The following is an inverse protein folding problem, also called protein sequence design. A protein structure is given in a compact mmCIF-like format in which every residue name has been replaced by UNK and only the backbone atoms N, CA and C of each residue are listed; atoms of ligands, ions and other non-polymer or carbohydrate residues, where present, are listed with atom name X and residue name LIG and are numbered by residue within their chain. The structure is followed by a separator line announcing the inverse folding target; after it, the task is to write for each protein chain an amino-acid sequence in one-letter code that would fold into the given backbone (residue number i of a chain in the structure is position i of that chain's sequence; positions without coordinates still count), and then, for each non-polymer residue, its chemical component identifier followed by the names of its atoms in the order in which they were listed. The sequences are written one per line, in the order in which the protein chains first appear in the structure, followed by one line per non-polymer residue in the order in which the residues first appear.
data_IF_517478744890
#
_entry.id   IF_517478744890
#
_cell.length_a   1.000
_cell.length_b   1.000
_cell.length_c   1.000
_cell.angle_alpha   90.00
_cell.angle_beta   90.00
_cell.angle_gamma   90.00
#
_symmetry.space_group_name_H-M   'P 1'
#
loop_
_entity.id
_entity.type
_entity.pdbx_description
1 polymer ?
#
# COMPACT_ATOMS: atom_id res chain seq x y z
N UNK A 1 14.84 -10.84 36.42
CA UNK A 1 14.23 -11.75 36.39
C UNK A 1 12.79 -10.65 36.70
N UNK A 2 12.15 -10.82 36.12
CA UNK A 2 10.32 -10.21 36.36
C UNK A 2 9.33 -11.10 35.68
N UNK A 3 8.30 -11.88 36.71
CA UNK A 3 7.84 -12.72 36.10
C UNK A 3 6.02 -11.93 35.92
N UNK A 4 5.47 -11.58 34.81
CA UNK A 4 4.18 -11.05 34.33
C UNK A 4 3.20 -12.45 34.45
N UNK A 5 2.98 -12.16 35.61
CA UNK A 5 1.73 -12.99 36.41
C UNK A 5 0.57 -13.14 35.17
N UNK A 6 0.88 -14.26 34.65
CA UNK A 6 -0.64 -14.79 34.26
C UNK A 6 -2.27 -13.79 34.91
N UNK A 7 -2.81 -12.95 34.42
CA UNK A 7 -4.07 -13.16 34.54
C UNK A 7 -4.87 -14.13 34.40
N UNK A 8 -5.42 -14.76 35.64
CA UNK A 8 -6.51 -16.04 35.72
C UNK A 8 -7.83 -15.68 35.02
N UNK A 9 -7.85 -16.41 34.02
CA UNK A 9 -9.19 -16.41 33.32
C UNK A 9 -10.43 -16.91 34.60
N UNK A 10 -10.93 -15.59 34.55
CA UNK A 10 -12.48 -16.48 36.05
C UNK A 10 -12.80 -17.88 35.14
N UNK A 11 -12.96 -18.66 36.43
CA UNK A 11 -13.54 -20.20 35.89
C UNK A 11 -15.05 -20.16 35.57
N UNK A 12 -15.41 -20.07 34.78
CA UNK A 12 -17.01 -20.65 34.25
C UNK A 12 -17.09 -21.48 34.90
N UNK A 13 -18.08 -20.80 36.11
CA UNK A 13 -18.71 -21.49 36.80
C UNK A 13 -19.76 -22.56 35.97
N UNK A 14 -20.41 -23.59 36.41
CA UNK A 14 -21.03 -24.11 35.37
C UNK A 14 -22.50 -23.41 35.21
N UNK A 15 -22.79 -23.19 33.70
CA UNK A 15 -23.71 -22.22 33.56
C UNK A 15 -24.81 -22.77 33.68
N UNK A 16 -25.51 -22.43 34.49
CA UNK A 16 -27.29 -22.37 34.58
C UNK A 16 -27.83 -21.86 33.09
N UNK A 17 -28.15 -22.70 32.26
CA UNK A 17 -28.75 -21.98 31.31
C UNK A 17 -29.54 -21.05 31.63
N UNK A 18 -29.51 -19.74 30.55
CA UNK A 18 -30.44 -18.29 31.31
C UNK A 18 -32.03 -18.94 30.29
N UNK A 19 -32.69 -18.41 31.37
CA UNK A 19 -34.19 -18.55 30.76
C UNK A 19 -34.23 -18.17 28.93
N UNK A 20 -35.04 -18.21 28.39
CA UNK A 20 -35.47 -18.10 26.93
C UNK A 20 -35.25 -16.33 26.87
N UNK A 21 -35.58 -16.00 27.90
CA UNK A 21 -36.32 -14.18 27.91
C UNK A 21 -34.98 -13.95 28.53
N UNK A 22 -34.03 -14.08 28.40
CA UNK A 22 -32.79 -12.88 28.89
C UNK A 22 -31.74 -12.78 28.16
N UNK A 23 -31.41 -11.49 27.91
CA UNK A 23 -31.06 -10.38 27.21
C UNK A 23 -29.89 -10.90 27.20
N UNK A 24 -28.86 -10.59 26.38
CA UNK A 24 -28.00 -11.00 25.59
C UNK A 24 -26.98 -10.10 26.45
N UNK A 25 -26.28 -10.23 27.34
CA UNK A 25 -25.02 -9.42 27.88
C UNK A 25 -24.26 -8.61 26.56
N UNK A 26 -23.90 -6.93 26.93
CA UNK A 26 -23.67 -6.00 26.08
C UNK A 26 -22.11 -6.54 25.73
N UNK A 27 -21.30 -7.02 26.28
CA UNK A 27 -20.42 -7.27 25.92
C UNK A 27 -19.92 -8.41 25.37
N UNK A 28 -21.02 -9.90 24.97
CA UNK A 28 -21.56 -11.16 24.47
C UNK A 28 -21.81 -10.16 23.10
N UNK A 29 -22.87 -9.27 23.06
CA UNK A 29 -23.67 -8.82 21.46
C UNK A 29 -21.81 -8.03 20.74
N UNK A 30 -21.45 -7.20 21.41
CA UNK A 30 -20.28 -6.73 21.24
C UNK A 30 -19.32 -7.91 20.83
N UNK A 31 -19.27 -8.72 21.05
CA UNK A 31 -18.08 -10.30 20.57
C UNK A 31 -18.75 -10.81 19.39
N UNK A 32 -20.29 -11.09 19.31
CA UNK A 32 -20.62 -11.65 17.93
C UNK A 32 -20.55 -10.42 17.04
N UNK A 33 -21.10 -9.25 16.99
CA UNK A 33 -20.90 -8.30 16.03
C UNK A 33 -19.36 -7.95 15.44
N UNK A 34 -18.45 -8.09 16.51
CA UNK A 34 -16.82 -8.45 15.82
C UNK A 34 -16.68 -9.30 15.23
N UNK A 35 -17.47 -10.61 15.14
CA UNK A 35 -16.94 -11.57 14.48
C UNK A 35 -16.75 -11.61 12.78
N UNK A 36 -15.76 -12.20 12.26
CA UNK A 36 -15.28 -12.22 11.07
C UNK A 36 -16.24 -12.47 10.13
N UNK A 37 -16.90 -13.80 10.04
CA UNK A 37 -18.16 -14.50 9.26
C UNK A 37 -18.96 -13.10 8.92
N UNK A 38 -19.83 -12.94 10.30
CA UNK A 38 -20.57 -11.97 10.68
C UNK A 38 -20.72 -10.72 10.69
N UNK A 39 -19.44 -9.66 10.33
CA UNK A 39 -18.82 -8.57 9.19
C UNK A 39 -18.80 -8.61 7.96
N UNK A 40 -18.17 -9.85 7.43
CA UNK A 40 -18.37 -10.35 6.01
C UNK A 40 -19.47 -10.54 5.72
N UNK A 41 -20.74 -10.88 6.09
CA UNK A 41 -22.07 -11.52 5.72
C UNK A 41 -22.44 -9.80 5.79
N UNK A 42 -22.34 -8.79 6.23
CA UNK A 42 -22.81 -7.40 6.96
C UNK A 42 -22.80 -6.60 6.04
N UNK A 43 -21.40 -7.01 5.27
CA UNK A 43 -20.71 -5.92 4.23
C UNK A 43 -21.69 -5.90 2.76
N UNK A 44 -21.79 -7.60 2.94
CA UNK A 44 -22.64 -7.74 1.71
C UNK A 44 -24.21 -7.38 1.30
N UNK A 45 -24.62 -7.55 2.89
CA UNK A 45 -26.20 -7.22 2.96
C UNK A 45 -26.59 -5.63 2.94
N UNK A 46 -25.38 -4.84 3.49
CA UNK A 46 -25.32 -3.04 3.36
C UNK A 46 -26.24 -2.73 4.12
N UNK A 47 -27.28 -1.55 4.19
CA UNK A 47 -27.90 -0.90 4.73
C UNK A 47 -28.60 -1.34 5.97
N UNK A 48 -29.61 -2.66 5.67
CA UNK A 48 -30.40 -3.20 6.68
C UNK A 48 -29.86 -4.52 6.90
N UNK A 49 -27.82 -4.79 7.01
CA UNK A 49 -27.35 -5.89 7.04
C UNK A 49 -27.93 -6.98 8.32
N UNK A 50 -28.45 -6.49 9.27
CA UNK A 50 -29.05 -7.32 10.34
C UNK A 50 -30.02 -7.54 9.86
N UNK A 51 -31.01 -7.13 9.36
CA UNK A 51 -32.57 -7.77 8.50
C UNK A 51 -32.32 -8.89 7.83
N UNK A 52 -30.90 -9.10 7.31
CA UNK A 52 -30.59 -10.23 6.50
C UNK A 52 -30.23 -11.78 7.10
N UNK A 53 -31.20 -13.03 6.48
CA UNK A 53 -31.30 -14.25 6.82
C UNK A 53 -30.03 -14.76 6.95
N UNK A 54 -28.87 -14.10 6.24
CA UNK A 54 -27.96 -15.03 6.45
C UNK A 54 -26.75 -13.89 7.03
N UNK A 55 -26.63 -12.87 7.41
CA UNK A 55 -25.77 -11.87 8.54
C UNK A 55 -26.38 -12.74 10.05
N UNK A 56 -27.76 -12.99 10.17
CA UNK A 56 -28.67 -13.72 11.27
C UNK A 56 -28.28 -14.94 11.63
N UNK A 57 -28.29 -15.80 10.32
CA UNK A 57 -27.66 -17.23 10.70
C UNK A 57 -26.11 -17.17 11.31
N UNK A 58 -25.09 -16.24 10.79
CA UNK A 58 -23.85 -16.31 10.87
C UNK A 58 -23.78 -15.81 12.21
N UNK A 59 -24.51 -14.74 12.86
CA UNK A 59 -24.48 -14.43 14.16
C UNK A 59 -25.40 -15.54 15.12
N UNK A 60 -25.65 -16.16 14.61
CA UNK A 60 -26.51 -17.33 15.50
C UNK A 60 -25.48 -18.64 15.35
N UNK A 61 -25.00 -18.96 14.72
CA UNK A 61 -23.43 -19.40 14.54
C UNK A 61 -22.67 -19.55 15.44
N UNK A 62 -21.72 -18.22 15.26
CA UNK A 62 -21.13 -17.43 16.22
C UNK A 62 -21.49 -17.73 18.00
N UNK A 63 -22.71 -17.64 17.57
CA UNK A 63 -22.87 -17.58 19.63
C UNK A 63 -23.23 -18.98 19.79
N UNK A 64 -23.67 -19.98 18.68
CA UNK A 64 -23.73 -21.36 19.26
C UNK A 64 -21.95 -22.04 19.41
N UNK A 65 -20.67 -21.69 18.55
CA UNK A 65 -19.59 -21.82 18.71
C UNK A 65 -18.91 -21.12 20.12
N UNK A 66 -18.95 -20.02 20.10
CA UNK A 66 -18.37 -18.96 21.11
C UNK A 66 -19.23 -18.93 22.63
N UNK A 67 -20.31 -19.19 22.50
CA UNK A 67 -20.96 -18.52 23.81
C UNK A 67 -22.49 -19.62 23.89
N UNK A 68 -22.28 -21.29 23.42
CA UNK A 68 -23.28 -21.73 23.68
C UNK A 68 -24.37 -22.10 24.70
N UNK A 69 -24.24 -21.47 26.29
CA UNK A 69 -25.13 -20.83 26.56
C UNK A 69 -25.56 -19.65 26.71
N UNK A 70 -25.93 -18.94 25.62
CA UNK A 70 -26.42 -17.66 25.18
C UNK A 70 -27.24 -18.41 23.82
N UNK A 71 -27.01 -19.43 23.18
CA UNK A 71 -27.74 -19.83 22.21
C UNK A 71 -29.00 -20.01 21.71
N UNK A 72 -29.55 -20.37 22.87
CA UNK A 72 -31.07 -20.00 22.81
C UNK A 72 -31.81 -18.95 22.59
N UNK A 73 -31.06 -17.82 24.03
CA UNK A 73 -31.60 -16.67 23.98
C UNK A 73 -31.32 -16.09 22.42
N UNK A 74 -30.00 -16.31 21.90
CA UNK A 74 -29.99 -15.40 20.71
C UNK A 74 -30.68 -15.47 19.93
N UNK A 75 -31.77 -16.82 19.27
CA UNK A 75 -32.69 -16.54 18.38
C UNK A 75 -33.65 -15.79 18.43
N UNK A 76 -34.02 -14.85 19.60
CA UNK A 76 -35.00 -14.21 19.69
C UNK A 76 -34.32 -12.91 19.83
N UNK A 77 -33.43 -12.87 20.37
CA UNK A 77 -32.31 -11.35 20.32
C UNK A 77 -32.37 -10.81 18.97
N UNK A 78 -31.34 -11.61 18.24
CA UNK A 78 -31.32 -11.61 16.91
C UNK A 78 -31.96 -11.15 15.45
N UNK A 79 -33.66 -11.73 16.25
CA UNK A 79 -34.96 -11.36 15.28
C UNK A 79 -35.41 -10.02 15.73
N UNK A 80 -35.13 -8.99 17.11
CA UNK A 80 -35.46 -8.12 17.69
C UNK A 80 -34.31 -6.98 17.46
N UNK A 81 -32.65 -7.42 17.35
CA UNK A 81 -31.99 -6.44 16.86
C UNK A 81 -32.02 -6.32 15.44
N UNK A 82 -32.60 -6.88 14.38
CA UNK A 82 -32.60 -7.06 12.94
C UNK A 82 -34.19 -5.92 12.60
N UNK A 83 -35.10 -5.73 13.82
CA UNK A 83 -35.78 -4.60 13.77
C UNK A 83 -35.52 -3.15 14.87
N UNK A 84 -34.66 -3.24 16.06
CA UNK A 84 -34.00 -1.77 16.55
C UNK A 84 -33.37 -1.08 15.62
N UNK A 85 -33.57 0.19 15.52
CA UNK A 85 -33.41 1.14 14.43
C UNK A 85 -31.81 1.72 15.05
N UNK A 86 -31.87 1.39 16.57
CA UNK A 86 -30.18 2.17 16.86
C UNK A 86 -29.20 1.00 17.07
N UNK A 87 -29.78 -0.54 17.25
CA UNK A 87 -28.80 -1.72 16.95
C UNK A 87 -28.52 -1.45 15.25
N UNK A 88 -29.01 -1.07 14.54
CA UNK A 88 -29.23 -0.85 12.87
C UNK A 88 -27.61 0.22 12.35
N UNK A 89 -28.50 0.93 13.30
CA UNK A 89 -27.94 2.55 12.84
C UNK A 89 -26.33 2.02 14.02
N UNK A 90 -25.79 1.58 14.90
CA UNK A 90 -24.28 0.89 15.62
C UNK A 90 -23.83 0.11 14.66
N UNK A 91 -24.65 -1.05 14.01
CA UNK A 91 -23.96 -2.04 12.94
C UNK A 91 -23.53 -1.45 11.41
N UNK A 92 -24.04 -0.85 11.28
CA UNK A 92 -23.73 0.35 10.03
C UNK A 92 -22.33 1.28 10.03
N UNK A 93 -22.27 1.94 11.57
CA UNK A 93 -21.17 2.61 11.96
C UNK A 93 -19.34 2.00 11.93
N UNK A 94 -20.21 0.69 12.30
CA UNK A 94 -19.01 -0.66 12.51
C UNK A 94 -18.34 -1.27 11.44
N UNK A 95 -19.85 -1.44 10.48
CA UNK A 95 -18.98 -1.77 9.19
C UNK A 95 -18.79 -0.72 8.25
N UNK A 96 -19.05 0.10 8.76
CA UNK A 96 -18.43 1.43 7.57
C UNK A 96 -16.93 1.72 7.85
N UNK A 97 -16.93 1.69 9.40
CA UNK A 97 -15.49 2.04 9.75
C UNK A 97 -14.79 0.55 9.05
N UNK A 98 -15.12 -0.44 8.80
CA UNK A 98 -14.53 -1.54 8.76
C UNK A 98 -14.60 -1.46 7.25
N UNK A 99 -15.28 -0.78 6.56
CA UNK A 99 -14.79 -0.57 5.08
C UNK A 99 -13.97 0.35 4.80
N UNK A 100 -13.53 1.30 5.69
CA UNK A 100 -12.81 2.16 5.80
C UNK A 100 -11.34 1.49 5.80
N UNK A 101 -11.18 1.13 6.76
CA UNK A 101 -9.96 -0.11 6.98
C UNK A 101 -9.67 -1.07 6.06
N UNK A 102 -10.50 -1.65 5.83
CA UNK A 102 -10.57 -2.77 4.46
C UNK A 102 -10.20 -2.22 3.23
N UNK A 103 -10.92 -1.17 2.93
CA UNK A 103 -10.74 -0.07 1.33
C UNK A 103 -9.20 0.24 1.83
N UNK A 104 -8.93 1.02 2.68
CA UNK A 104 -7.68 1.96 2.88
C UNK A 104 -6.07 0.20 2.77
N UNK A 105 -6.58 -1.25 3.64
CA UNK A 105 -6.23 -2.28 3.69
C UNK A 105 -5.76 -2.83 2.31
N UNK A 106 -6.81 -2.84 1.67
CA UNK A 106 -6.99 -3.19 0.15
C UNK A 106 -5.99 -2.50 -0.84
N UNK A 107 -6.09 -1.17 -0.57
CA UNK A 107 -5.12 0.04 -1.09
C UNK A 107 -3.86 -0.57 -1.06
N UNK A 108 -3.31 -0.62 0.66
CA UNK A 108 -2.00 -0.91 0.68
C UNK A 108 -1.62 -1.83 0.51
N UNK A 109 -2.23 -3.22 0.31
CA UNK A 109 -1.98 -4.77 -0.51
C UNK A 109 -1.73 -4.39 -1.66
N UNK A 110 -2.75 -3.81 -2.67
CA UNK A 110 -2.40 -3.27 -3.72
C UNK A 110 -0.79 -2.70 -4.61
N UNK A 111 -1.19 -1.43 -3.41
CA UNK A 111 -0.08 -0.49 -3.28
C UNK A 111 1.43 -1.40 -3.25
N UNK A 112 1.15 -2.37 -2.39
CA UNK A 112 2.50 -3.36 -2.00
C UNK A 112 3.00 -4.03 -2.92
N UNK A 113 2.16 -4.86 -3.33
CA UNK A 113 1.97 -5.63 -5.12
C UNK A 113 2.40 -5.63 -6.17
N UNK A 114 1.93 -4.05 -6.39
CA UNK A 114 2.45 -3.37 -7.23
C UNK A 114 4.08 -2.11 -7.28
N UNK A 115 4.01 -1.96 -6.06
CA UNK A 115 5.08 -1.63 -6.36
C UNK A 115 6.91 -2.52 -5.81
N UNK A 116 7.89 -2.23 -6.68
CA UNK A 116 9.04 -3.11 -6.70
C UNK A 116 9.39 -2.89 -5.25
N UNK A 117 10.37 -4.10 -4.48
CA UNK A 117 11.43 -4.31 -3.44
C UNK A 117 11.72 -2.28 -3.22
N UNK A 118 11.41 -2.21 -2.31
CA UNK A 118 11.88 -0.92 -1.55
C UNK A 118 13.69 -0.68 -2.22
N UNK A 119 14.28 -1.59 -1.39
CA UNK A 119 15.56 -1.24 -2.48
C UNK A 119 15.80 -0.80 -3.67
N UNK A 120 15.23 -1.39 -4.90
CA UNK A 120 15.09 -1.02 -6.08
C UNK A 120 14.64 -0.19 -6.61
N UNK A 121 13.42 0.56 -5.65
CA UNK A 121 12.75 1.68 -5.86
C UNK A 121 14.09 3.20 -5.31
N UNK A 122 14.59 3.05 -4.34
CA UNK A 122 15.66 3.35 -3.68
C UNK A 122 17.11 4.01 -5.34
N UNK A 123 17.48 2.81 -5.39
CA UNK A 123 18.01 3.01 -6.53
C UNK A 123 17.51 3.79 -8.05
N UNK A 124 16.15 3.49 -7.90
CA UNK A 124 15.94 3.79 -9.70
C UNK A 124 15.87 5.59 -8.98
N UNK A 125 14.95 5.93 -7.97
CA UNK A 125 15.23 7.78 -7.75
C UNK A 125 16.55 8.33 -8.04
N UNK A 126 17.56 7.55 -7.24
CA UNK A 126 18.95 8.53 -7.38
C UNK A 126 19.57 8.07 -8.57
N UNK A 127 19.03 7.04 -9.30
CA UNK A 127 19.51 6.97 -11.19
C UNK A 127 18.88 8.65 -11.46
N UNK A 128 17.65 8.55 -11.28
CA UNK A 128 16.95 9.78 -11.83
C UNK A 128 16.89 10.88 -11.10
N UNK A 129 17.43 10.69 -10.10
CA UNK A 129 17.50 12.87 -9.43
C UNK A 129 19.36 12.71 -9.71
N UNK A 130 20.03 11.54 -10.35
CA UNK A 130 21.56 11.98 -10.67
C UNK A 130 21.56 12.51 -12.19
N UNK A 131 20.67 12.16 -12.49
CA UNK A 131 19.48 12.20 -14.48
C UNK A 131 19.37 13.38 -14.36
N UNK A 132 18.75 13.76 -13.64
CA UNK A 132 18.17 14.86 -13.77
C UNK A 132 19.01 16.26 -13.67
N UNK A 133 19.49 15.87 -12.15
CA UNK A 133 20.57 17.02 -12.56
C UNK A 133 21.47 17.49 -13.62
N UNK A 134 22.04 16.39 -13.87
CA UNK A 134 22.98 16.43 -14.94
C UNK A 134 22.33 16.95 -16.28
N UNK A 135 21.09 16.81 -16.40
CA UNK A 135 20.63 17.43 -17.57
C UNK A 135 20.10 19.02 -17.59
N UNK A 136 19.78 19.21 -15.85
CA UNK A 136 20.02 20.59 -15.80
C UNK A 136 21.30 21.56 -15.69
N UNK A 137 22.19 20.95 -15.56
CA UNK A 137 24.08 21.32 -16.02
C UNK A 137 24.02 21.38 -17.35
N UNK A 138 23.92 20.56 -18.62
CA UNK A 138 23.45 20.42 -19.94
C UNK A 138 22.74 21.48 -20.36
N UNK A 139 21.75 22.11 -19.51
CA UNK A 139 20.88 23.20 -20.28
C UNK A 139 21.62 24.04 -19.92
N UNK A 140 22.20 24.20 -18.84
CA UNK A 140 22.68 25.53 -18.20
C UNK A 140 23.99 26.22 -19.18
N UNK A 141 24.58 25.57 -20.10
CA UNK A 141 25.87 26.31 -20.88
C UNK A 141 25.26 26.31 -22.42
N UNK A 142 24.52 27.87 -22.43
CA UNK A 142 23.22 28.58 -23.50
C UNK A 142 24.21 29.17 -24.53
N UNK A 143 25.70 29.45 -24.02
CA UNK A 143 26.66 29.53 -25.22
C UNK A 143 26.90 28.87 -26.04
N UNK A 144 26.25 27.36 -26.34
CA UNK A 144 26.76 26.26 -26.80
C UNK A 144 25.06 26.10 -27.62
N UNK A 145 24.68 26.61 -27.41
CA UNK A 145 22.96 26.84 -27.83
C UNK A 145 23.14 26.78 -29.02
N UNK A 146 23.64 27.19 -30.19
CA UNK A 146 23.50 27.81 -31.79
C UNK A 146 24.43 26.55 -32.53
N UNK A 147 25.45 25.80 -31.81
CA UNK A 147 25.97 24.68 -32.83
C UNK A 147 25.49 23.60 -32.15
N UNK A 148 24.27 23.13 -31.22
CA UNK A 148 24.12 22.21 -30.68
C UNK A 148 22.50 21.82 -30.27
N UNK A 149 21.65 22.89 -30.38
CA UNK A 149 20.47 22.70 -30.80
C UNK A 149 19.54 21.37 -30.71
N UNK A 150 20.36 20.15 -31.29
CA UNK A 150 19.45 18.88 -31.12
C UNK A 150 19.54 18.14 -29.39
N UNK A 151 20.79 18.83 -29.36
CA UNK A 151 21.51 18.46 -27.77
C UNK A 151 20.90 19.18 -26.92
N UNK A 152 20.01 20.07 -26.93
CA UNK A 152 19.38 21.08 -25.88
C UNK A 152 17.50 20.14 -25.84
N UNK A 153 17.49 19.96 -27.00
CA UNK A 153 15.91 19.49 -26.94
C UNK A 153 15.70 18.10 -26.58
N UNK A 154 16.83 17.42 -26.85
CA UNK A 154 17.50 15.82 -26.05
C UNK A 154 17.36 16.28 -24.52
N UNK A 155 18.19 16.93 -24.03
CA UNK A 155 18.49 17.41 -22.34
C UNK A 155 17.27 17.66 -21.96
N UNK A 156 16.31 18.82 -22.67
CA UNK A 156 14.98 19.07 -22.10
C UNK A 156 13.92 17.49 -21.78
N UNK A 157 13.97 16.73 -23.04
CA UNK A 157 13.27 15.60 -22.88
C UNK A 157 13.75 14.95 -21.22
N UNK A 158 15.09 14.12 -21.50
CA UNK A 158 15.88 13.50 -20.15
C UNK A 158 15.59 14.33 -18.88
N UNK A 159 15.53 15.51 -19.01
CA UNK A 159 14.99 16.01 -17.61
C UNK A 159 13.21 16.12 -17.30
N UNK A 160 12.59 16.18 -18.31
CA UNK A 160 11.40 15.96 -18.40
C UNK A 160 10.97 14.22 -17.68
N UNK A 161 11.78 13.42 -18.50
CA UNK A 161 11.77 11.93 -18.66
C UNK A 161 12.61 11.11 -16.59
N UNK A 162 13.57 12.16 -16.53
CA UNK A 162 13.86 11.71 -14.79
C UNK A 162 13.09 12.23 -14.14
N UNK A 163 12.59 13.20 -13.66
CA UNK A 163 11.86 13.93 -13.10
C UNK A 163 10.00 13.02 -13.47
N UNK A 164 10.03 12.43 -14.30
CA UNK A 164 8.56 11.53 -14.32
C UNK A 164 9.03 10.39 -13.95
N UNK A 165 10.37 9.33 -13.67
CA UNK A 165 10.91 8.71 -13.00
C UNK A 165 10.88 8.45 -11.27
N UNK A 166 11.58 9.85 -10.97
CA UNK A 166 11.54 10.43 -9.70
C UNK A 166 10.56 10.48 -9.18
N UNK A 167 9.48 10.64 -9.63
CA UNK A 167 8.48 10.83 -9.28
C UNK A 167 7.35 9.48 -9.01
N UNK A 168 7.40 8.98 -10.23
CA UNK A 168 6.53 7.05 -9.65
C UNK A 168 7.81 6.11 -8.51
N UNK A 169 8.92 6.57 -8.55
CA UNK A 169 9.95 6.54 -7.67
C UNK A 169 9.48 6.57 -6.11
N UNK A 170 9.21 8.24 -5.83
CA UNK A 170 8.81 8.94 -4.86
C UNK A 170 7.59 7.74 -3.66
N UNK A 171 8.06 7.77 -2.38
CA UNK A 171 6.90 7.25 -1.47
C UNK A 171 5.55 8.64 -1.76
N UNK A 172 4.19 8.05 -1.28
CA UNK A 172 3.00 8.95 -1.03
C UNK A 172 3.47 9.94 -0.33
N UNK A 173 4.03 9.66 0.78
CA UNK A 173 4.37 10.78 2.07
C UNK A 173 4.84 11.95 1.35
N UNK A 174 5.80 11.75 0.66
CA UNK A 174 6.75 12.66 0.12
C UNK A 174 6.34 13.33 -0.83
N UNK A 175 5.54 12.66 -1.97
CA UNK A 175 4.69 14.08 -2.49
C UNK A 175 4.04 14.56 -2.18
N UNK A 176 3.59 14.40 -1.22
CA UNK A 176 1.99 15.16 -0.20
C UNK A 176 2.96 15.95 0.19
N UNK A 177 4.44 15.82 0.81
CA UNK A 177 4.55 17.07 1.63
C UNK A 177 5.71 17.82 0.92
N UNK A 178 6.06 17.37 -0.36
CA UNK A 178 6.63 18.33 -1.64
C UNK A 178 5.09 19.24 -2.12
N UNK A 179 3.66 18.91 -2.53
CA UNK A 179 3.00 19.32 -3.00
C UNK A 179 2.58 20.65 -1.79
N UNK A 180 2.79 19.97 -0.43
CA UNK A 180 2.13 20.86 0.78
C UNK A 180 3.50 22.12 0.89
N UNK A 181 4.57 21.75 0.81
CA UNK A 181 5.69 22.92 0.42
C UNK A 181 6.00 23.86 -0.69
N UNK A 182 5.13 23.24 -1.74
CA UNK A 182 5.79 23.38 -2.99
C UNK A 182 4.24 24.10 -3.54
N UNK A 183 4.18 24.74 -4.49
CA UNK A 183 2.36 25.03 -5.31
C UNK A 183 2.36 24.46 -6.40
N UNK A 184 3.10 23.34 -6.43
CA UNK A 184 3.49 22.84 -7.66
C UNK A 184 2.29 21.86 -7.87
N UNK A 185 1.50 21.43 -8.99
CA UNK A 185 0.45 20.73 -8.97
C UNK A 185 0.83 18.68 -8.96
N UNK A 186 1.81 18.18 -8.66
CA UNK A 186 2.87 17.59 -8.81
C UNK A 186 1.79 15.88 -8.94
N UNK A 187 0.46 16.03 -7.84
CA UNK A 187 -0.18 15.10 -7.84
C UNK A 187 -1.04 14.79 -9.50
N UNK A 188 -1.41 16.35 -9.74
CA UNK A 188 -2.41 16.48 -10.90
C UNK A 188 -1.37 15.87 -12.48
N UNK A 189 0.09 16.13 -12.01
CA UNK A 189 1.04 15.60 -13.15
C UNK A 189 1.23 14.06 -13.22
N UNK A 190 0.83 13.51 -12.10
CA UNK A 190 1.75 11.90 -12.01
C UNK A 190 0.05 11.28 -12.54
N UNK A 191 -1.46 11.88 -11.97
CA UNK A 191 -2.52 11.61 -12.79
C UNK A 191 -2.55 11.42 -14.35
N UNK A 192 -2.18 12.77 -14.78
CA UNK A 192 -2.03 13.30 -16.18
C UNK A 192 -1.03 11.98 -16.68
N UNK A 193 0.01 11.67 -16.50
CA UNK A 193 1.19 10.80 -16.82
C UNK A 193 0.18 9.27 -16.50
N UNK A 194 -0.14 8.31 -15.69
CA UNK A 194 -1.25 7.39 -15.53
C UNK A 194 -2.75 7.44 -16.37
N UNK A 195 -2.83 8.60 -16.61
CA UNK A 195 -3.97 8.76 -17.82
C UNK A 195 -3.30 8.08 -18.94
N UNK A 196 -2.13 8.68 -19.76
CA UNK A 196 -2.23 8.95 -20.86
C UNK A 196 -1.05 7.90 -21.39
N UNK A 197 0.02 7.47 -20.10
CA UNK A 197 0.96 6.88 -20.03
C UNK A 197 0.59 5.67 -19.37
N UNK A 198 -0.34 4.76 -19.46
CA UNK A 198 -0.70 3.50 -18.59
C UNK A 198 0.31 2.46 -18.16
N UNK A 199 1.56 2.33 -19.46
CA UNK A 199 2.38 1.25 -19.18
C UNK A 199 3.48 1.46 -17.87
N UNK A 200 3.85 2.82 -17.21
CA UNK A 200 4.30 3.58 -15.98
C UNK A 200 3.17 3.40 -14.79
N UNK A 201 2.10 2.63 -14.88
CA UNK A 201 1.25 2.00 -13.50
C UNK A 201 2.20 0.55 -13.72
N UNK A 202 2.60 0.19 -14.73
CA UNK A 202 3.18 -1.31 -13.91
C UNK A 202 4.46 -0.79 -14.13
N UNK A 203 5.33 -2.41 -13.08
CA UNK A 203 6.43 -2.19 -12.92
C UNK A 203 7.21 -2.50 -14.22
N UNK A 204 7.13 -3.67 -15.05
CA UNK A 204 7.87 -3.92 -16.25
C UNK A 204 7.83 -2.02 -17.48
N UNK A 205 6.28 -1.21 -17.09
CA UNK A 205 6.69 -0.53 -18.60
C UNK A 205 7.58 0.78 -17.86
N UNK A 206 7.26 0.64 -16.64
CA UNK A 206 8.67 1.44 -16.02
C UNK A 206 9.95 1.14 -16.02
N UNK A 207 9.91 -0.31 -16.11
CA UNK A 207 11.62 -0.59 -16.17
C UNK A 207 12.03 -0.53 -17.79
N UNK A 208 11.08 -0.79 -18.59
CA UNK A 208 11.11 -0.46 -20.26
C UNK A 208 11.74 1.16 -20.01
N UNK A 209 10.45 2.02 -19.48
CA UNK A 209 10.99 3.41 -19.73
C UNK A 209 12.51 3.70 -18.82
N UNK A 210 12.99 3.20 -18.13
CA UNK A 210 14.18 3.37 -17.67
C UNK A 210 15.28 2.79 -18.35
N UNK A 211 15.11 2.00 -19.05
CA UNK A 211 15.58 1.34 -20.15
C UNK A 211 16.21 2.22 -21.27
N UNK A 212 14.75 2.55 -21.69
CA UNK A 212 14.65 3.62 -22.94
C UNK A 212 15.65 4.77 -22.61
N UNK A 213 15.26 5.51 -21.23
CA UNK A 213 16.15 7.03 -20.25
C UNK A 213 17.73 6.45 -20.78
N UNK A 214 17.84 5.14 -20.00
CA UNK A 214 19.41 4.94 -20.20
C UNK A 214 20.22 4.76 -21.49
N UNK A 215 19.06 4.24 -22.89
CA UNK A 215 19.89 4.22 -23.86
C UNK A 215 20.15 5.67 -24.53
N UNK A 216 19.19 6.61 -24.18
CA UNK A 216 19.60 8.36 -25.09
C UNK A 216 20.77 8.89 -24.41
N UNK A 217 21.17 8.33 -22.71
CA UNK A 217 22.40 8.55 -22.06
C UNK A 217 23.56 8.20 -22.53
N UNK A 218 23.44 6.38 -23.51
CA UNK A 218 24.35 5.55 -24.32
C UNK A 218 24.14 6.30 -25.42
N UNK A 219 23.23 6.74 -26.10
CA UNK A 219 23.44 7.34 -27.51
C UNK A 219 24.88 8.77 -27.68
N UNK A 220 24.62 9.02 -26.77
CA UNK A 220 26.02 10.37 -26.55
C UNK A 220 26.86 10.01 -25.61
N UNK A 221 26.92 9.07 -24.87
CA UNK A 221 28.20 8.70 -24.17
C UNK A 221 29.77 8.65 -25.32
N UNK A 222 30.36 8.61 -24.44
CA UNK A 222 31.86 8.50 -25.05
C UNK A 222 32.66 7.60 -24.24
N UNK A 223 33.66 7.10 -24.40
CA UNK A 223 35.05 6.57 -23.25
C UNK A 223 35.62 8.09 -22.42
N UNK A 224 35.30 9.28 -23.16
CA UNK A 224 35.38 10.33 -22.33
C UNK A 224 35.12 11.17 -21.73
N UNK A 225 33.56 10.38 -22.31
CA UNK A 225 32.05 11.43 -21.49
C UNK A 225 31.95 10.08 -20.41
N UNK A 226 32.54 9.64 -19.40
CA UNK A 226 32.47 8.76 -18.49
C UNK A 226 30.89 8.71 -17.59
N UNK A 227 30.64 9.97 -17.28
CA UNK A 227 29.35 10.50 -17.01
C UNK A 227 28.14 10.11 -17.49
N UNK A 228 28.17 10.62 -18.51
CA UNK A 228 26.79 9.67 -19.63
C UNK A 228 26.68 8.36 -19.42
N UNK A 229 28.33 7.94 -20.02
CA UNK A 229 28.23 5.96 -19.74
C UNK A 229 28.08 5.90 -18.52
N UNK A 230 28.17 6.60 -17.23
CA UNK A 230 27.54 5.39 -16.41
C UNK A 230 26.36 6.09 -15.84
N UNK A 231 25.79 7.42 -16.00
CA UNK A 231 24.00 7.58 -16.16
C UNK A 231 23.52 6.64 -16.81
N UNK A 232 23.95 6.23 -18.07
CA UNK A 232 23.24 5.30 -19.25
C UNK A 232 23.22 3.71 -18.82
N UNK A 233 24.39 3.68 -18.57
CA UNK A 233 24.39 2.13 -18.27
C UNK A 233 23.96 1.62 -16.77
N UNK A 234 23.95 2.56 -15.42
CA UNK A 234 22.93 2.89 -14.29
C UNK A 234 21.76 2.71 -14.42
N UNK A 235 21.01 3.49 -15.42
CA UNK A 235 19.61 3.57 -15.57
C UNK A 235 18.76 2.22 -16.22
N UNK A 236 19.72 1.95 -17.47
CA UNK A 236 19.78 0.66 -18.16
C UNK A 236 19.76 -0.44 -17.47
N UNK A 237 20.57 -0.60 -16.11
CA UNK A 237 20.55 -1.36 -15.21
C UNK A 237 19.30 -1.68 -14.36
N UNK A 238 18.85 -0.78 -13.73
CA UNK A 238 18.15 -0.50 -13.12
C UNK A 238 16.20 -0.91 -13.36
N UNK A 239 16.31 -0.26 -14.87
CA UNK A 239 15.45 -0.70 -15.59
C UNK A 239 15.03 -2.50 -16.15
N UNK A 240 16.27 -2.47 -16.27
CA UNK A 240 16.51 -3.72 -16.28
C UNK A 240 15.86 -4.78 -15.41
N UNK A 241 16.25 -4.18 -14.05
CA UNK A 241 15.71 -5.38 -12.55
C UNK A 241 14.33 -4.83 -12.77
N UNK A 242 13.69 -3.66 -13.22
CA UNK A 242 12.27 -3.68 -12.83
C UNK A 242 11.32 -4.74 -13.83
N UNK A 243 12.45 -4.63 -15.23
CA UNK A 243 11.84 -5.65 -16.32
C UNK A 243 11.48 -7.11 -15.61
N UNK A 244 13.41 -7.74 -14.72
CA UNK A 244 13.24 -9.01 -14.72
C UNK A 244 12.18 -9.20 -13.36
N UNK A 245 12.01 -8.11 -12.28
CA UNK A 245 11.07 -8.48 -11.46
C UNK A 245 9.71 -8.25 -12.15
N UNK A 246 9.06 -7.27 -13.15
CA UNK A 246 7.87 -7.84 -13.59
C UNK A 246 7.59 -9.29 -14.31
N UNK A 247 8.50 -10.18 -14.62
CA UNK A 247 8.54 -11.31 -15.02
C UNK A 247 8.61 -12.39 -13.62
N UNK A 248 8.91 -11.68 -12.73
CA UNK A 248 8.89 -12.75 -12.12
C UNK A 248 10.02 -13.81 -11.94
N UNK A 249 11.20 -13.40 -12.67
CA UNK A 249 12.57 -13.69 -12.46
C UNK A 249 13.43 -13.57 -11.75
N UNK A 250 12.99 -11.89 -10.56
CA UNK A 250 13.96 -11.66 -9.72
C UNK A 250 13.73 -12.49 -8.70
N UNK A 251 15.42 -12.61 -8.42
CA UNK A 251 15.71 -14.15 -6.79
C UNK A 251 15.06 -13.68 -5.92
N UNK A 252 14.00 -14.69 -5.37
CA UNK A 252 13.24 -13.93 -4.22
C UNK A 252 14.73 -14.35 -3.07
N UNK A 253 15.81 -14.59 -3.61
CA UNK A 253 17.03 -15.11 -2.43
C UNK A 253 17.11 -13.57 -2.07
N UNK A 254 17.26 -12.82 -3.16
CA UNK A 254 17.73 -11.28 -3.45
C UNK A 254 16.74 -10.33 -2.80
N UNK A 255 15.77 -10.07 -2.80
CA UNK A 255 14.98 -9.84 -2.50
C UNK A 255 14.47 -10.26 -0.94
N UNK A 256 14.99 -11.43 -0.42
CA UNK A 256 14.86 -11.71 0.87
C UNK A 256 16.26 -11.27 1.14
N UNK A 257 16.80 -11.43 1.58
CA UNK A 257 18.29 -11.02 1.78
C UNK A 257 18.42 -9.16 1.96
N UNK A 258 18.03 -8.96 0.81
CA UNK A 258 17.72 -6.60 1.37
C UNK A 258 16.83 -6.77 2.34
N UNK A 259 15.26 -7.38 2.32
CA UNK A 259 14.43 -7.13 3.36
C UNK A 259 14.95 -8.08 4.66
N UNK A 260 15.93 -8.81 4.93
CA UNK A 260 16.82 -8.69 5.99
C UNK A 260 17.87 -8.29 6.80
N UNK A 261 18.18 -7.15 5.60
CA UNK A 261 19.49 -6.48 5.91
C UNK A 261 18.85 -4.96 6.44
N UNK A 262 17.54 -4.52 5.76
CA UNK A 262 16.97 -3.66 6.41
C UNK A 262 16.37 -3.73 7.77
N UNK A 263 15.52 -4.63 7.94
CA UNK A 263 14.91 -5.07 9.34
C UNK A 263 16.51 -5.29 10.45
N UNK A 264 17.27 -5.66 9.91
CA UNK A 264 18.62 -6.04 11.15
C UNK A 264 18.95 -4.24 11.56
N UNK A 265 19.13 -3.20 10.41
CA UNK A 265 19.13 -1.74 10.54
C UNK A 265 18.17 -0.88 11.23
N UNK A 266 16.62 -1.55 11.16
CA UNK A 266 15.75 -0.74 11.79
C UNK A 266 15.66 -1.35 13.36
N UNK A 267 16.03 -2.52 13.90
CA UNK A 267 16.18 -3.07 14.54
C UNK A 267 17.08 -2.39 15.68
N UNK A 268 18.18 -2.14 15.00
CA UNK A 268 19.48 -1.66 15.41
C UNK A 268 19.39 -0.35 15.75
N UNK A 269 18.69 0.70 15.26
CA UNK A 269 17.91 2.27 15.97
C UNK A 269 17.68 2.27 17.03
N UNK A 270 16.62 1.07 17.28
CA UNK A 270 15.61 1.39 18.79
C UNK A 270 16.74 0.90 19.65
N UNK A 271 17.61 0.42 19.75
CA UNK A 271 18.00 -0.11 21.20
C UNK A 271 19.12 0.88 21.45
N UNK A 272 19.41 2.25 20.80
CA UNK A 272 20.65 3.13 20.60
C UNK A 272 19.54 4.68 21.12
N UNK A 273 18.56 4.06 21.92
CA UNK A 273 18.06 5.66 22.71
C UNK A 273 16.57 5.14 23.47
#
# INVERSE_FOLDING_TARGET
MFSFGKKKTPAVDEAVPLPANAQLPADVTEHLLKDPKVRQSMQVAGANALADPAVQAQILAACKENFPQYAAAAKDQVGKWARDPAVQAKAKEMAGKALEYAGNAGELVMKQIEQGPAGVRVLAFIASAASAGWAVLSLIDIFRVLGHTVLYVVAGYQLIFSLSTALFELKPEWIQMVEDKTTLPISRYQDLLLENAKFLSWVGGRGMFYIFQGTLWLAFASFTDLINLALGLFLAFVGVLHVLMHCGVAPTDVATKMREGYRGLAGSSSDAA
#
